data_IF_180248134473
#
_entry.id   IF_180248134473
#
_cell.length_a   1.000
_cell.length_b   1.000
_cell.length_c   1.000
_cell.angle_alpha   90.00
_cell.angle_beta   90.00
_cell.angle_gamma   90.00
#
_symmetry.space_group_name_H-M   'P 1'
#
loop_
_entity.id
_entity.type
_entity.pdbx_description
1 polymer ?
2 water ?
#
# COMPACT_ATOMS: atom_id res chain seq x y z
N UNK A 5 2.76 10.68 -0.48
CA UNK A 5 1.77 10.88 0.61
C UNK A 5 1.24 9.56 1.12
N UNK A 6 2.10 8.54 1.15
CA UNK A 6 1.68 7.22 1.61
C UNK A 6 1.17 7.24 3.04
N UNK A 7 1.65 8.19 3.84
CA UNK A 7 1.21 8.27 5.23
C UNK A 7 -0.22 8.78 5.33
N UNK A 8 -0.81 9.10 4.19
CA UNK A 8 -2.20 9.56 4.15
C UNK A 8 -3.13 8.35 4.01
N UNK A 9 -2.57 7.24 3.57
CA UNK A 9 -3.36 6.02 3.37
C UNK A 9 -2.89 4.83 4.21
N UNK A 10 -1.65 4.88 4.70
CA UNK A 10 -1.10 3.80 5.51
C UNK A 10 -0.57 4.34 6.85
N UNK A 11 -0.66 3.53 7.89
CA UNK A 11 -0.18 3.93 9.21
C UNK A 11 1.33 3.78 9.33
N UNK A 12 2.00 4.87 9.67
CA UNK A 12 3.45 4.84 9.87
C UNK A 12 3.77 5.20 11.31
N UNK A 13 4.84 4.60 11.82
CA UNK A 13 5.30 4.88 13.17
C UNK A 13 6.79 5.16 13.05
N UNK A 14 7.37 5.69 14.12
CA UNK A 14 8.79 6.01 14.14
C UNK A 14 9.44 5.21 15.25
N UNK A 15 10.60 4.61 14.99
CA UNK A 15 11.27 3.84 16.03
C UNK A 15 12.49 4.57 16.57
N UNK A 16 13.21 3.92 17.48
CA UNK A 16 14.39 4.50 18.11
C UNK A 16 15.48 4.95 17.15
N UNK A 17 15.53 4.33 15.97
CA UNK A 17 16.53 4.68 14.97
C UNK A 17 16.10 5.85 14.09
N UNK A 18 14.90 6.37 14.35
CA UNK A 18 14.38 7.47 13.56
C UNK A 18 13.81 6.98 12.24
N UNK A 19 13.64 5.67 12.16
CA UNK A 19 13.10 5.05 10.95
C UNK A 19 11.59 5.12 10.94
N UNK A 20 11.02 5.48 9.78
CA UNK A 20 9.57 5.55 9.63
C UNK A 20 9.18 4.19 9.09
N UNK A 21 8.29 3.47 9.77
CA UNK A 21 7.92 2.16 9.30
C UNK A 21 6.43 1.86 9.34
N UNK A 22 6.02 0.92 8.49
CA UNK A 22 4.63 0.50 8.43
C UNK A 22 4.60 -1.02 8.29
N UNK A 23 3.59 -1.63 8.90
CA UNK A 23 3.42 -3.08 8.82
C UNK A 23 2.71 -3.37 7.49
N UNK A 24 3.33 -4.18 6.65
CA UNK A 24 2.75 -4.52 5.36
C UNK A 24 3.35 -5.84 4.89
N UNK A 25 2.47 -6.81 4.60
CA UNK A 25 2.91 -8.12 4.13
C UNK A 25 2.51 -8.32 2.68
N UNK A 26 3.49 -8.23 1.79
CA UNK A 26 3.26 -8.40 0.36
C UNK A 26 4.48 -9.06 -0.26
N UNK A 27 4.50 -9.14 -1.58
CA UNK A 27 5.62 -9.76 -2.30
C UNK A 27 6.34 -8.76 -3.17
N UNK A 28 7.67 -8.83 -3.18
CA UNK A 28 8.50 -7.95 -3.99
C UNK A 28 9.35 -8.80 -4.92
N UNK A 29 9.30 -8.49 -6.21
CA UNK A 29 10.09 -9.21 -7.22
C UNK A 29 11.11 -8.23 -7.78
N UNK A 30 12.38 -8.51 -7.56
CA UNK A 30 13.45 -7.62 -8.03
C UNK A 30 13.67 -7.66 -9.53
N UNK A 31 13.99 -6.50 -10.11
CA UNK A 31 14.26 -6.45 -11.55
C UNK A 31 15.75 -6.18 -11.75
N UNK A 32 16.51 -6.33 -10.66
CA UNK A 32 17.94 -6.10 -10.67
C UNK A 32 18.59 -6.79 -9.45
N UNK A 33 19.91 -6.94 -9.46
CA UNK A 33 20.61 -7.56 -8.33
C UNK A 33 20.72 -6.52 -7.22
N UNK A 34 20.05 -6.73 -6.10
CA UNK A 34 20.07 -5.76 -5.01
C UNK A 34 20.88 -6.19 -3.78
N UNK A 35 21.69 -5.28 -3.26
CA UNK A 35 22.50 -5.54 -2.07
C UNK A 35 21.66 -5.39 -0.81
N UNK A 36 21.59 -6.45 -0.02
CA UNK A 36 20.81 -6.42 1.22
C UNK A 36 21.69 -6.13 2.44
N UNK A 37 21.07 -5.69 3.52
CA UNK A 37 21.78 -5.36 4.75
C UNK A 37 21.29 -6.11 5.97
N UNK A 38 22.19 -6.28 6.93
CA UNK A 38 21.85 -6.96 8.18
C UNK A 38 21.47 -5.92 9.23
N UNK A 39 20.82 -6.38 10.29
CA UNK A 39 20.47 -5.54 11.45
C UNK A 39 19.50 -4.37 11.27
N UNK A 40 19.66 -3.60 10.19
CA UNK A 40 18.78 -2.47 9.99
C UNK A 40 18.89 -1.86 8.60
N UNK A 41 17.96 -0.95 8.26
CA UNK A 41 17.92 -0.26 6.96
C UNK A 41 18.93 0.88 6.79
N UNK A 42 20.20 0.53 6.85
CA UNK A 42 21.30 1.48 6.68
C UNK A 42 22.36 0.84 5.79
N UNK A 43 22.82 1.57 4.78
CA UNK A 43 23.85 1.04 3.89
C UNK A 43 25.17 0.84 4.64
N UNK A 44 25.28 1.48 5.81
CA UNK A 44 26.49 1.37 6.61
C UNK A 44 26.54 0.03 7.37
N UNK A 45 25.41 -0.67 7.42
CA UNK A 45 25.34 -1.95 8.10
C UNK A 45 26.09 -3.00 7.29
N UNK A 46 26.47 -4.11 7.92
CA UNK A 46 27.19 -5.18 7.20
C UNK A 46 26.31 -5.68 6.06
N UNK A 47 26.92 -6.11 4.96
CA UNK A 47 26.14 -6.62 3.85
C UNK A 47 25.61 -8.00 4.24
N UNK A 48 24.36 -8.29 3.91
CA UNK A 48 23.79 -9.59 4.21
C UNK A 48 24.00 -10.53 3.02
N UNK A 49 23.74 -10.00 1.83
CA UNK A 49 23.91 -10.79 0.62
C UNK A 49 23.41 -10.00 -0.57
N UNK A 50 22.86 -10.69 -1.55
CA UNK A 50 22.33 -10.05 -2.74
C UNK A 50 21.07 -10.77 -3.18
N UNK A 51 20.00 -10.02 -3.40
CA UNK A 51 18.76 -10.61 -3.89
C UNK A 51 18.88 -10.53 -5.40
N UNK A 52 18.98 -11.69 -6.04
CA UNK A 52 19.13 -11.76 -7.49
C UNK A 52 17.92 -11.30 -8.28
N UNK A 53 18.19 -10.71 -9.45
CA UNK A 53 17.14 -10.25 -10.33
C UNK A 53 16.18 -11.39 -10.63
N UNK A 54 14.89 -11.09 -10.61
CA UNK A 54 13.88 -12.08 -10.92
C UNK A 54 13.34 -12.88 -9.75
N UNK A 55 14.02 -12.80 -8.61
CA UNK A 55 13.56 -13.53 -7.43
C UNK A 55 12.47 -12.76 -6.70
N UNK A 56 11.58 -13.50 -6.05
CA UNK A 56 10.49 -12.89 -5.30
C UNK A 56 10.60 -13.26 -3.82
N UNK A 57 10.47 -12.26 -2.95
CA UNK A 57 10.50 -12.52 -1.52
C UNK A 57 9.23 -11.94 -0.90
N UNK A 58 8.85 -12.47 0.25
CA UNK A 58 7.67 -11.98 0.96
C UNK A 58 8.14 -11.17 2.14
N UNK A 59 7.83 -9.88 2.14
CA UNK A 59 8.25 -9.02 3.23
C UNK A 59 7.09 -8.76 4.17
N UNK A 60 7.39 -8.23 5.35
CA UNK A 60 6.35 -7.96 6.34
C UNK A 60 6.43 -6.55 6.89
N UNK A 61 7.42 -5.79 6.46
CA UNK A 61 7.59 -4.43 6.97
C UNK A 61 8.18 -3.55 5.87
N UNK A 62 7.80 -2.27 5.87
CA UNK A 62 8.30 -1.30 4.91
C UNK A 62 8.86 -0.14 5.72
N UNK A 63 10.06 0.32 5.37
CA UNK A 63 10.71 1.39 6.12
C UNK A 63 11.32 2.47 5.25
N UNK A 64 11.38 3.68 5.81
CA UNK A 64 11.99 4.82 5.15
C UNK A 64 13.13 5.25 6.05
N UNK A 65 14.35 5.13 5.53
CA UNK A 65 15.55 5.46 6.29
C UNK A 65 16.74 5.50 5.35
N UNK A 66 17.77 6.26 5.72
CA UNK A 66 18.98 6.34 4.93
C UNK A 66 18.77 6.54 3.43
N UNK A 67 17.95 7.52 3.07
CA UNK A 67 17.70 7.85 1.67
C UNK A 67 17.04 6.82 0.78
N UNK A 68 16.38 5.83 1.38
CA UNK A 68 15.70 4.79 0.60
C UNK A 68 14.48 4.27 1.32
N UNK A 69 13.66 3.52 0.57
CA UNK A 69 12.50 2.85 1.14
C UNK A 69 13.07 1.43 1.18
N UNK A 70 12.83 0.72 2.27
CA UNK A 70 13.33 -0.65 2.40
C UNK A 70 12.18 -1.57 2.80
N UNK A 71 12.37 -2.87 2.60
CA UNK A 71 11.38 -3.84 3.04
C UNK A 71 12.17 -4.81 3.90
N UNK A 72 11.52 -5.35 4.92
CA UNK A 72 12.19 -6.30 5.79
C UNK A 72 11.59 -7.67 5.64
N UNK A 73 12.44 -8.69 5.61
CA UNK A 73 11.97 -10.06 5.46
C UNK A 73 12.98 -11.04 6.06
N UNK A 74 12.57 -12.30 6.18
CA UNK A 74 13.47 -13.32 6.73
C UNK A 74 13.78 -14.36 5.66
N UNK A 75 15.04 -14.77 5.59
CA UNK A 75 15.47 -15.78 4.63
C UNK A 75 15.06 -17.17 5.11
N UNK A 76 15.39 -18.19 4.32
CA UNK A 76 15.08 -19.57 4.67
C UNK A 76 15.78 -20.04 5.93
N UNK A 77 16.84 -19.33 6.32
CA UNK A 77 17.60 -19.69 7.51
C UNK A 77 17.10 -18.91 8.72
N UNK A 78 16.16 -18.01 8.49
CA UNK A 78 15.61 -17.21 9.57
C UNK A 78 16.33 -15.88 9.75
N UNK A 79 17.33 -15.62 8.91
CA UNK A 79 18.10 -14.39 8.97
C UNK A 79 17.23 -13.20 8.57
N UNK A 80 17.24 -12.14 9.39
CA UNK A 80 16.45 -10.94 9.10
C UNK A 80 17.25 -10.08 8.13
N UNK A 81 16.62 -9.71 7.01
CA UNK A 81 17.28 -8.93 5.98
C UNK A 81 16.57 -7.62 5.67
N UNK A 82 17.34 -6.58 5.35
CA UNK A 82 16.76 -5.30 5.00
C UNK A 82 17.13 -5.05 3.54
N UNK A 83 16.10 -4.93 2.71
CA UNK A 83 16.26 -4.75 1.27
C UNK A 83 15.81 -3.40 0.75
N UNK A 84 16.74 -2.62 0.18
CA UNK A 84 16.36 -1.30 -0.35
C UNK A 84 15.64 -1.53 -1.68
N UNK A 85 14.50 -0.85 -1.89
CA UNK A 85 13.75 -1.06 -3.13
C UNK A 85 13.56 0.18 -4.01
N UNK A 86 13.95 1.35 -3.52
CA UNK A 86 13.86 2.60 -4.28
C UNK A 86 14.46 3.72 -3.45
N UNK A 87 14.82 4.82 -4.10
CA UNK A 87 15.37 5.96 -3.39
C UNK A 87 14.24 6.76 -2.76
N UNK A 88 14.59 7.51 -1.72
CA UNK A 88 13.63 8.33 -1.00
C UNK A 88 14.33 9.62 -0.61
N UNK A 89 13.90 10.73 -1.20
CA UNK A 89 14.49 12.02 -0.90
C UNK A 89 13.86 12.52 0.41
N UNK A 90 14.61 12.41 1.49
CA UNK A 90 14.13 12.83 2.80
C UNK A 90 13.84 14.32 2.87
N UNK A 91 14.38 15.07 1.91
CA UNK A 91 14.19 16.52 1.88
C UNK A 91 13.00 16.98 1.04
N UNK A 92 12.32 16.02 0.41
CA UNK A 92 11.16 16.35 -0.43
C UNK A 92 10.10 15.25 -0.38
N UNK A 93 10.53 14.05 -0.02
CA UNK A 93 9.61 12.93 0.05
C UNK A 93 9.53 12.26 -1.31
N UNK A 94 10.28 12.81 -2.28
CA UNK A 94 10.30 12.25 -3.62
C UNK A 94 10.82 10.83 -3.61
N UNK A 95 10.12 9.95 -4.32
CA UNK A 95 10.51 8.56 -4.42
C UNK A 95 11.02 8.24 -5.81
N UNK A 96 12.11 7.47 -5.88
CA UNK A 96 12.65 7.09 -7.16
C UNK A 96 11.88 5.89 -7.68
N UNK A 97 12.19 5.40 -8.89
CA UNK A 97 11.50 4.23 -9.47
C UNK A 97 11.69 2.99 -8.60
N UNK A 98 10.66 2.16 -8.50
CA UNK A 98 10.75 0.93 -7.73
C UNK A 98 11.68 -0.01 -8.50
N UNK A 99 12.59 -0.66 -7.79
CA UNK A 99 13.54 -1.57 -8.44
C UNK A 99 12.97 -2.97 -8.57
N UNK A 100 11.72 -3.03 -8.98
CA UNK A 100 11.05 -4.31 -9.14
C UNK A 100 9.54 -4.13 -9.14
N UNK A 101 8.83 -5.18 -8.75
CA UNK A 101 7.38 -5.13 -8.72
C UNK A 101 6.83 -5.64 -7.40
N UNK A 102 5.76 -4.99 -6.93
CA UNK A 102 5.10 -5.38 -5.69
C UNK A 102 3.73 -5.94 -6.01
N UNK A 103 3.36 -7.00 -5.32
CA UNK A 103 2.06 -7.65 -5.51
C UNK A 103 1.63 -8.25 -4.18
N UNK B 1 -4.89 8.86 -22.32
CA UNK B 1 -6.24 8.37 -22.57
C UNK B 1 -6.59 7.29 -21.55
N UNK B 2 -7.83 7.31 -21.06
CA UNK B 2 -8.29 6.33 -20.08
C UNK B 2 -8.50 4.98 -20.77
N UNK B 3 -7.77 3.95 -20.34
CA UNK B 3 -7.88 2.64 -20.98
C UNK B 3 -8.64 1.55 -20.21
N UNK B 4 -9.06 1.82 -18.98
CA UNK B 4 -9.79 0.83 -18.20
C UNK B 4 -11.23 0.75 -18.70
N UNK B 5 -11.69 -0.46 -19.05
CA UNK B 5 -13.04 -0.66 -19.57
C UNK B 5 -14.04 -1.25 -18.60
N UNK B 6 -13.77 -1.17 -17.31
CA UNK B 6 -14.69 -1.75 -16.33
C UNK B 6 -16.12 -1.22 -16.46
N UNK B 7 -16.28 0.04 -16.86
CA UNK B 7 -17.62 0.60 -16.97
C UNK B 7 -18.45 0.06 -18.13
N UNK B 8 -17.85 -0.84 -18.92
CA UNK B 8 -18.54 -1.47 -20.05
C UNK B 8 -19.28 -2.73 -19.57
N UNK B 9 -18.89 -3.23 -18.41
CA UNK B 9 -19.52 -4.42 -17.84
C UNK B 9 -20.13 -4.21 -16.46
N UNK B 10 -19.69 -3.15 -15.76
CA UNK B 10 -20.25 -2.85 -14.44
C UNK B 10 -20.92 -1.48 -14.47
N UNK B 11 -22.09 -1.38 -13.84
CA UNK B 11 -22.78 -0.10 -13.80
C UNK B 11 -22.14 0.86 -12.81
N UNK B 12 -21.65 1.98 -13.31
CA UNK B 12 -21.06 3.00 -12.45
C UNK B 12 -21.96 4.22 -12.46
N UNK B 13 -22.13 4.83 -11.31
CA UNK B 13 -22.93 6.04 -11.17
C UNK B 13 -21.94 7.12 -10.75
N UNK B 14 -22.34 8.39 -10.86
CA UNK B 14 -21.49 9.49 -10.46
C UNK B 14 -22.33 10.46 -9.65
N UNK B 15 -21.71 11.18 -8.72
CA UNK B 15 -22.46 12.14 -7.93
C UNK B 15 -21.92 13.55 -8.19
N UNK B 16 -22.52 14.54 -7.52
CA UNK B 16 -22.13 15.94 -7.67
C UNK B 16 -20.66 16.22 -7.40
N UNK B 17 -20.01 15.33 -6.66
CA UNK B 17 -18.59 15.51 -6.31
C UNK B 17 -17.65 14.84 -7.31
N UNK B 18 -18.21 14.27 -8.37
CA UNK B 18 -17.41 13.61 -9.39
C UNK B 18 -16.94 12.22 -9.01
N UNK B 19 -17.47 11.67 -7.93
CA UNK B 19 -17.08 10.34 -7.49
C UNK B 19 -17.74 9.25 -8.31
N UNK B 20 -16.95 8.30 -8.77
CA UNK B 20 -17.46 7.17 -9.53
C UNK B 20 -17.73 6.05 -8.54
N UNK B 21 -18.91 5.46 -8.58
CA UNK B 21 -19.20 4.37 -7.65
C UNK B 21 -20.09 3.30 -8.23
N UNK B 22 -19.87 2.07 -7.79
CA UNK B 22 -20.66 0.94 -8.23
C UNK B 22 -20.99 0.07 -7.04
N UNK B 23 -22.11 -0.66 -7.15
CA UNK B 23 -22.55 -1.54 -6.08
C UNK B 23 -21.89 -2.90 -6.25
N UNK B 24 -21.11 -3.31 -5.24
CA UNK B 24 -20.42 -4.59 -5.27
C UNK B 24 -20.21 -5.03 -3.82
N UNK B 25 -20.59 -6.27 -3.53
CA UNK B 25 -20.45 -6.80 -2.16
C UNK B 25 -19.53 -8.02 -2.11
N UNK B 26 -18.51 -7.92 -1.28
CA UNK B 26 -17.55 -9.01 -1.10
C UNK B 26 -16.78 -8.74 0.18
N UNK B 27 -15.76 -9.55 0.45
CA UNK B 27 -14.95 -9.38 1.65
C UNK B 27 -13.54 -8.92 1.30
N UNK B 28 -13.01 -7.97 2.08
CA UNK B 28 -11.66 -7.46 1.87
C UNK B 28 -10.82 -7.72 3.12
N UNK B 29 -9.65 -8.31 2.94
CA UNK B 29 -8.73 -8.57 4.04
C UNK B 29 -7.47 -7.75 3.77
N UNK B 30 -7.19 -6.80 4.65
CA UNK B 30 -6.03 -5.93 4.50
C UNK B 30 -4.70 -6.62 4.74
N UNK B 31 -3.68 -6.24 3.98
CA UNK B 31 -2.35 -6.82 4.18
C UNK B 31 -1.40 -5.76 4.75
N UNK B 32 -2.02 -4.73 5.33
CA UNK B 32 -1.28 -3.62 5.93
C UNK B 32 -2.25 -2.79 6.79
N UNK B 33 -1.72 -1.83 7.54
CA UNK B 33 -2.56 -0.97 8.39
C UNK B 33 -3.03 0.20 7.53
N UNK B 34 -4.31 0.20 7.17
CA UNK B 34 -4.88 1.23 6.31
C UNK B 34 -5.70 2.29 7.03
N UNK B 35 -5.42 3.55 6.69
CA UNK B 35 -6.12 4.69 7.26
C UNK B 35 -7.47 4.87 6.58
N UNK B 36 -8.54 4.83 7.36
CA UNK B 36 -9.90 4.97 6.85
C UNK B 36 -10.41 6.40 6.96
N UNK B 37 -11.42 6.72 6.17
CA UNK B 37 -11.99 8.07 6.16
C UNK B 37 -13.50 8.10 6.43
N UNK B 38 -13.96 9.23 6.96
CA UNK B 38 -15.37 9.43 7.22
C UNK B 38 -15.97 10.24 6.08
N UNK B 39 -17.29 10.16 5.95
CA UNK B 39 -18.04 10.93 4.96
C UNK B 39 -17.88 10.58 3.49
N UNK B 40 -16.64 10.57 2.98
CA UNK B 40 -16.45 10.26 1.58
C UNK B 40 -15.08 9.73 1.22
N UNK B 41 -14.90 9.24 -0.01
CA UNK B 41 -13.63 8.69 -0.50
C UNK B 41 -12.61 9.75 -0.89
N UNK B 42 -12.16 10.52 0.11
CA UNK B 42 -11.16 11.57 -0.08
C UNK B 42 -10.17 11.52 1.09
N UNK B 43 -8.89 11.57 0.78
CA UNK B 43 -7.87 11.56 1.83
C UNK B 43 -7.97 12.84 2.66
N UNK B 44 -8.63 13.85 2.09
CA UNK B 44 -8.80 15.13 2.76
C UNK B 44 -9.93 15.09 3.80
N UNK B 45 -10.72 14.02 3.76
CA UNK B 45 -11.82 13.84 4.72
C UNK B 45 -11.28 13.49 6.09
N UNK B 46 -12.09 13.67 7.14
CA UNK B 46 -11.67 13.35 8.50
C UNK B 46 -11.30 11.87 8.63
N UNK B 47 -10.21 11.58 9.34
CA UNK B 47 -9.83 10.18 9.52
C UNK B 47 -10.84 9.49 10.44
N UNK B 48 -11.24 8.28 10.05
CA UNK B 48 -12.18 7.49 10.83
C UNK B 48 -11.42 6.61 11.80
N UNK B 49 -10.35 6.00 11.31
CA UNK B 49 -9.55 5.12 12.15
C UNK B 49 -8.50 4.40 11.32
N UNK B 50 -8.21 3.17 11.70
CA UNK B 50 -7.22 2.35 11.00
C UNK B 50 -7.70 0.91 10.94
N UNK B 51 -7.68 0.33 9.74
CA UNK B 51 -8.06 -1.07 9.57
C UNK B 51 -6.74 -1.81 9.66
N UNK B 52 -6.54 -2.56 10.74
CA UNK B 52 -5.29 -3.29 10.95
C UNK B 52 -5.02 -4.43 9.98
N UNK B 53 -3.74 -4.70 9.76
CA UNK B 53 -3.32 -5.77 8.87
C UNK B 53 -3.91 -7.10 9.31
N UNK B 54 -4.45 -7.85 8.35
CA UNK B 54 -5.00 -9.16 8.64
C UNK B 54 -6.48 -9.22 8.98
N UNK B 55 -7.10 -8.05 9.18
CA UNK B 55 -8.52 -8.01 9.50
C UNK B 55 -9.35 -8.00 8.23
N UNK B 56 -10.53 -8.63 8.30
CA UNK B 56 -11.43 -8.72 7.17
C UNK B 56 -12.70 -7.91 7.41
N UNK B 57 -13.18 -7.23 6.37
CA UNK B 57 -14.42 -6.46 6.46
C UNK B 57 -15.27 -6.80 5.23
N UNK B 58 -16.57 -6.59 5.33
CA UNK B 58 -17.47 -6.86 4.22
C UNK B 58 -17.98 -5.53 3.69
N UNK B 59 -17.67 -5.23 2.44
CA UNK B 59 -18.09 -3.97 1.84
C UNK B 59 -19.25 -4.16 0.87
N UNK B 60 -19.90 -3.05 0.51
CA UNK B 60 -21.04 -3.12 -0.41
C UNK B 60 -20.98 -2.04 -1.49
N UNK B 61 -19.90 -1.27 -1.51
CA UNK B 61 -19.74 -0.20 -2.48
C UNK B 61 -18.28 -0.03 -2.86
N UNK B 62 -18.02 0.18 -4.15
CA UNK B 62 -16.66 0.40 -4.65
C UNK B 62 -16.64 1.76 -5.33
N UNK B 63 -15.65 2.59 -4.99
CA UNK B 63 -15.55 3.92 -5.55
C UNK B 63 -14.17 4.23 -6.13
N UNK B 64 -14.14 5.11 -7.11
CA UNK B 64 -12.89 5.55 -7.72
C UNK B 64 -12.92 7.07 -7.56
N UNK B 65 -12.03 7.57 -6.73
CA UNK B 65 -11.95 9.00 -6.45
C UNK B 65 -10.64 9.31 -5.75
N UNK B 66 -10.19 10.56 -5.87
CA UNK B 66 -8.96 10.99 -5.20
C UNK B 66 -7.76 10.06 -5.41
N UNK B 67 -7.53 9.66 -6.66
CA UNK B 67 -6.39 8.81 -6.98
C UNK B 67 -6.36 7.40 -6.41
N UNK B 68 -7.50 6.91 -5.96
CA UNK B 68 -7.57 5.56 -5.41
C UNK B 68 -8.90 4.87 -5.66
N UNK B 69 -8.92 3.57 -5.42
CA UNK B 69 -10.14 2.80 -5.50
C UNK B 69 -10.45 2.62 -4.03
N UNK B 70 -11.72 2.79 -3.66
CA UNK B 70 -12.14 2.67 -2.27
C UNK B 70 -13.30 1.72 -2.13
N UNK B 71 -13.50 1.20 -0.92
CA UNK B 71 -14.65 0.35 -0.66
C UNK B 71 -15.36 0.97 0.53
N UNK B 72 -16.69 0.89 0.53
CA UNK B 72 -17.47 1.45 1.62
C UNK B 72 -18.10 0.36 2.44
N UNK B 73 -18.03 0.47 3.75
CA UNK B 73 -18.62 -0.53 4.63
C UNK B 73 -19.05 0.10 5.95
N UNK B 74 -19.72 -0.68 6.78
CA UNK B 74 -20.18 -0.21 8.08
C UNK B 74 -19.51 -0.96 9.21
N UNK B 75 -19.08 -0.23 10.23
CA UNK B 75 -18.42 -0.82 11.37
C UNK B 75 -19.43 -1.50 12.29
N UNK B 76 -18.93 -2.06 13.38
CA UNK B 76 -19.77 -2.75 14.34
C UNK B 76 -20.83 -1.80 14.91
N UNK B 77 -20.49 -0.52 15.00
CA UNK B 77 -21.41 0.48 15.54
C UNK B 77 -22.34 1.03 14.46
N UNK B 78 -22.14 0.61 13.22
CA UNK B 78 -22.98 1.09 12.13
C UNK B 78 -22.42 2.32 11.44
N UNK B 79 -21.22 2.74 11.85
CA UNK B 79 -20.58 3.90 11.26
C UNK B 79 -20.17 3.58 9.82
N UNK B 80 -20.43 4.50 8.90
CA UNK B 80 -20.07 4.29 7.50
C UNK B 80 -18.63 4.74 7.30
N UNK B 81 -17.79 3.84 6.79
CA UNK B 81 -16.38 4.14 6.59
C UNK B 81 -15.92 3.92 5.15
N UNK B 82 -14.98 4.77 4.70
CA UNK B 82 -14.44 4.65 3.37
C UNK B 82 -13.00 4.19 3.47
N UNK B 83 -12.73 3.04 2.85
CA UNK B 83 -11.42 2.41 2.91
C UNK B 83 -10.69 2.39 1.57
N UNK B 84 -9.53 3.06 1.49
CA UNK B 84 -8.78 3.06 0.24
C UNK B 84 -8.10 1.69 0.13
N UNK B 85 -8.16 1.05 -1.04
CA UNK B 85 -7.57 -0.27 -1.19
C UNK B 85 -6.45 -0.43 -2.21
N UNK B 86 -6.23 0.60 -3.02
CA UNK B 86 -5.17 0.58 -4.03
C UNK B 86 -5.13 1.93 -4.75
N UNK B 87 -4.01 2.23 -5.40
CA UNK B 87 -3.90 3.49 -6.12
C UNK B 87 -4.63 3.35 -7.45
N UNK B 88 -5.12 4.47 -7.95
CA UNK B 88 -5.85 4.52 -9.22
C UNK B 88 -5.40 5.74 -10.00
N UNK B 89 -4.82 5.51 -11.18
CA UNK B 89 -4.35 6.60 -12.02
C UNK B 89 -5.61 7.15 -12.70
N UNK B 90 -5.99 8.38 -12.35
CA UNK B 90 -7.20 8.97 -12.91
C UNK B 90 -7.13 9.28 -14.41
N UNK B 91 -5.93 9.35 -14.96
CA UNK B 91 -5.78 9.65 -16.38
C UNK B 91 -5.83 8.40 -17.26
N UNK B 92 -5.15 7.34 -16.83
CA UNK B 92 -5.09 6.11 -17.59
C UNK B 92 -5.94 4.97 -17.06
N UNK B 93 -6.29 5.05 -15.78
CA UNK B 93 -7.09 4.01 -15.16
C UNK B 93 -6.25 2.92 -14.54
N UNK B 94 -4.92 2.98 -14.74
CA UNK B 94 -4.03 1.96 -14.20
C UNK B 94 -4.18 1.81 -12.69
N UNK B 95 -4.30 0.57 -12.24
CA UNK B 95 -4.46 0.28 -10.81
C UNK B 95 -3.16 -0.22 -10.19
N UNK B 96 -2.87 0.26 -8.98
CA UNK B 96 -1.69 -0.19 -8.28
C UNK B 96 -2.04 -1.52 -7.64
N UNK B 97 -1.09 -2.19 -6.95
CA UNK B 97 -1.43 -3.47 -6.33
C UNK B 97 -2.46 -3.33 -5.22
N UNK B 98 -3.31 -4.35 -5.08
CA UNK B 98 -4.35 -4.35 -4.06
C UNK B 98 -3.66 -4.49 -2.71
N UNK B 99 -4.08 -3.67 -1.75
CA UNK B 99 -3.48 -3.70 -0.42
C UNK B 99 -4.14 -4.75 0.46
N UNK B 100 -4.35 -5.92 -0.12
CA UNK B 100 -4.98 -7.01 0.60
C UNK B 100 -5.54 -8.00 -0.40
N UNK B 101 -6.58 -8.72 0.00
CA UNK B 101 -7.20 -9.71 -0.87
C UNK B 101 -8.71 -9.61 -0.78
N UNK B 102 -9.38 -9.90 -1.88
CA UNK B 102 -10.84 -9.86 -1.93
C UNK B 102 -11.41 -11.24 -2.23
N UNK B 103 -12.49 -11.58 -1.54
CA UNK B 103 -13.17 -12.86 -1.72
C UNK B 103 -14.68 -12.65 -1.64
#
# INVERSE_FOLDING_TARGET
DYKDDDDKVKLYKTNKYGTLYKSESASFTANTDIITRLTGPFRSMPQSGVLRKGLTIKYDEVMKQDGHVWVGYNTNSGKRVYLPVRTWNESTGELGPLWGTIK
DYKDDDDKVKLYKTNKYGTLYKSESASFTANTDIITRLTGPFRSMPQSGVLRKGLTIKYDEVMKQDGHVWVGYNTNSGKRVYLPVRTWNESTGELGPLWGTIK
#
